data_IF_570149400477
#
_entry.id   IF_570149400477
#
_cell.length_a   1.000
_cell.length_b   1.000
_cell.length_c   1.000
_cell.angle_alpha   90.00
_cell.angle_beta   90.00
_cell.angle_gamma   90.00
#
_symmetry.space_group_name_H-M   'P 1'
#
loop_
_entity.id
_entity.type
_entity.pdbx_description
1 polymer ?
#
# COMPACT_ATOMS: atom_id res chain seq x y z
N UNK A 1 -5.30 -7.06 -28.02
CA UNK A 1 -4.57 -5.23 -28.20
C UNK A 1 -5.66 -4.63 -27.66
N UNK A 2 -5.53 -3.87 -26.51
CA UNK A 2 -6.39 -3.46 -25.72
C UNK A 2 -6.14 -2.46 -25.96
N UNK A 3 -7.13 -1.10 -26.80
CA UNK A 3 -6.83 0.26 -27.60
C UNK A 3 -6.93 0.75 -26.46
N UNK A 4 -5.21 1.74 -26.21
CA UNK A 4 -4.91 2.73 -25.35
C UNK A 4 -5.54 3.97 -25.45
N UNK A 5 -6.79 3.97 -25.87
CA UNK A 5 -7.30 5.40 -26.24
C UNK A 5 -8.43 6.05 -24.78
N UNK A 6 -8.44 5.41 -23.96
CA UNK A 6 -10.01 5.07 -22.92
C UNK A 6 -9.02 5.31 -21.58
N UNK A 7 -9.04 6.44 -20.76
CA UNK A 7 -8.09 6.01 -19.42
C UNK A 7 -9.11 5.22 -18.19
N UNK A 8 -9.60 4.03 -18.48
CA UNK A 8 -10.20 3.31 -18.07
C UNK A 8 -9.89 2.09 -17.70
N UNK A 9 -8.75 1.68 -17.99
CA UNK A 9 -7.98 0.39 -17.82
C UNK A 9 -7.79 -0.33 -16.51
N UNK A 10 -7.97 0.51 -15.34
CA UNK A 10 -7.93 0.15 -13.56
C UNK A 10 -9.39 -0.54 -13.03
N UNK A 11 -10.50 -0.21 -14.29
CA UNK A 11 -12.08 -0.03 -13.73
C UNK A 11 -12.64 -1.42 -13.93
N UNK A 12 -12.03 -2.24 -15.12
CA UNK A 12 -12.69 -3.79 -15.58
C UNK A 12 -12.76 -4.74 -14.11
N UNK A 13 -13.94 -5.51 -13.89
CA UNK A 13 -13.55 -6.69 -12.99
C UNK A 13 -12.17 -7.54 -13.31
N UNK A 14 -11.95 -7.80 -14.52
CA UNK A 14 -10.43 -8.30 -14.14
C UNK A 14 -9.62 -8.01 -13.81
N UNK A 15 -9.34 -6.36 -13.72
CA UNK A 15 -8.40 -5.74 -13.35
C UNK A 15 -8.04 -5.94 -11.17
N UNK A 16 -9.42 -7.04 -11.11
CA UNK A 16 -9.58 -7.00 -9.53
C UNK A 16 -9.14 -8.77 -9.52
N UNK A 17 -9.02 -9.31 -10.80
CA UNK A 17 -9.17 -10.71 -10.13
C UNK A 17 -7.17 -11.21 -9.54
N UNK A 18 -6.94 -11.96 -8.79
CA UNK A 18 -6.59 -12.53 -7.98
C UNK A 18 -5.32 -13.30 -8.62
N UNK A 19 -4.20 -13.43 -9.45
CA UNK A 19 -3.45 -14.28 -9.95
C UNK A 19 -2.95 -15.39 -8.72
N UNK A 20 -2.86 -16.48 -8.92
CA UNK A 20 -2.00 -17.64 -8.21
C UNK A 20 -0.27 -17.83 -9.22
N UNK A 21 0.18 -17.13 -9.14
CA UNK A 21 1.81 -17.54 -9.83
C UNK A 21 2.32 -18.49 -9.49
N UNK A 22 2.76 -19.62 -9.90
CA UNK A 22 3.74 -20.86 -9.51
C UNK A 22 4.87 -20.59 -9.49
N UNK A 23 5.90 -19.11 -9.87
CA UNK A 23 7.60 -18.64 -9.99
C UNK A 23 7.76 -17.71 -9.19
N UNK A 24 7.65 -17.80 -7.63
CA UNK A 24 8.49 -16.92 -6.91
C UNK A 24 9.94 -17.59 -7.12
N UNK A 25 11.22 -16.39 -6.58
CA UNK A 25 12.23 -16.98 -6.58
C UNK A 25 12.54 -17.90 -5.73
N UNK A 26 13.29 -19.13 -5.74
CA UNK A 26 13.23 -20.27 -4.42
C UNK A 26 14.39 -19.63 -3.96
N UNK A 27 14.95 -18.89 -4.16
CA UNK A 27 15.71 -18.15 -2.72
C UNK A 27 15.20 -17.26 -1.88
N UNK A 28 15.21 -17.35 -0.68
CA UNK A 28 14.89 -16.36 0.65
C UNK A 28 15.59 -15.20 0.73
N UNK A 29 15.00 -14.08 0.70
CA UNK A 29 15.46 -12.64 0.78
C UNK A 29 16.26 -12.97 1.36
N UNK A 30 17.66 -11.99 1.96
CA UNK A 30 17.92 -11.56 2.98
C UNK A 30 17.86 -10.78 4.16
N UNK A 31 18.26 -10.80 5.45
CA UNK A 31 17.27 -9.52 6.21
C UNK A 31 17.64 -8.29 6.20
N UNK A 32 18.80 -7.86 5.47
CA UNK A 32 19.22 -6.59 5.34
C UNK A 32 18.12 -6.33 3.69
N UNK A 33 17.74 -7.06 3.02
CA UNK A 33 16.64 -6.50 2.15
C UNK A 33 15.27 -6.24 2.63
N UNK A 34 15.25 -7.15 4.11
CA UNK A 34 14.02 -6.90 4.80
C UNK A 34 13.82 -5.83 5.74
N UNK A 35 14.70 -5.67 6.58
CA UNK A 35 15.49 -4.37 6.94
C UNK A 35 15.30 -2.83 6.22
N UNK A 36 15.53 -2.86 5.04
CA UNK A 36 15.60 -1.54 4.35
C UNK A 36 14.18 -1.66 3.72
N UNK A 37 12.84 -2.61 3.39
CA UNK A 37 11.89 -2.26 3.12
C UNK A 37 11.51 -1.97 4.01
N UNK A 38 11.27 -2.14 5.61
CA UNK A 38 10.71 -1.43 6.43
C UNK A 38 11.61 -0.32 6.82
N UNK A 39 12.65 -0.34 6.14
CA UNK A 39 13.01 1.45 6.37
C UNK A 39 12.32 2.45 5.69
N UNK A 40 12.13 2.12 4.29
CA UNK A 40 11.04 2.78 3.07
C UNK A 40 9.69 3.17 3.45
N UNK A 41 9.60 2.16 4.14
CA UNK A 41 7.94 1.95 4.61
C UNK A 41 7.84 3.20 6.43
N UNK A 42 8.45 3.08 7.01
CA UNK A 42 9.00 3.89 8.08
C UNK A 42 9.47 5.47 7.69
N UNK A 43 10.01 5.79 6.59
CA UNK A 43 10.47 6.88 5.49
C UNK A 43 9.09 7.46 5.12
N UNK A 44 8.32 6.53 4.35
CA UNK A 44 6.86 7.38 3.88
C UNK A 44 6.11 7.24 5.19
N UNK A 45 5.73 6.89 6.17
CA UNK A 45 5.04 7.49 7.21
C UNK A 45 5.56 8.83 8.34
N UNK A 46 6.62 9.02 7.54
CA UNK A 46 7.03 10.42 8.25
C UNK A 46 6.89 11.18 7.16
N UNK A 47 7.08 11.41 5.96
CA UNK A 47 7.21 12.01 4.91
C UNK A 47 5.35 11.56 4.50
N UNK A 48 4.21 11.44 4.93
CA UNK A 48 2.99 11.40 5.02
C UNK A 48 2.90 12.62 6.32
N UNK A 49 3.12 12.15 7.65
CA UNK A 49 3.28 13.23 8.76
C UNK A 49 3.60 14.82 7.98
N UNK A 50 4.92 14.59 7.37
CA UNK A 50 5.12 16.16 6.84
C UNK A 50 4.70 16.88 5.74
N UNK A 51 4.27 16.34 4.36
CA UNK A 51 3.30 16.07 3.25
C UNK A 51 2.54 16.15 2.93
N UNK A 52 1.77 15.32 4.21
CA UNK A 52 -0.10 15.54 3.91
C UNK A 52 0.08 14.16 2.78
N UNK A 53 1.03 13.43 1.96
CA UNK A 53 1.00 12.21 1.25
C UNK A 53 2.34 11.30 0.77
N UNK A 54 2.15 10.60 0.78
CA UNK A 54 3.38 9.21 0.16
C UNK A 54 3.31 8.36 -0.79
N UNK A 55 4.30 7.73 -1.21
CA UNK A 55 4.25 6.63 -1.80
C UNK A 55 2.99 5.79 -1.77
N UNK A 56 2.16 5.07 -0.61
CA UNK A 56 1.53 4.69 -0.01
C UNK A 56 0.26 5.30 0.32
N UNK A 57 0.50 6.61 0.55
CA UNK A 57 -1.15 7.62 0.99
C UNK A 57 -1.24 9.04 -0.21
N UNK A 58 -2.23 8.71 -1.11
CA UNK A 58 -2.17 9.61 -1.91
C UNK A 58 -2.58 10.96 -1.14
N UNK A 59 -2.28 12.32 -2.26
CA UNK A 59 -2.66 13.70 -2.11
C UNK A 59 -3.79 13.79 -1.75
N UNK A 60 -4.57 13.38 -2.55
CA UNK A 60 -6.31 13.44 -2.58
C UNK A 60 -6.70 12.62 -1.76
N UNK A 61 -6.65 11.44 -1.07
CA UNK A 61 -7.20 10.53 -0.61
C UNK A 61 -8.10 10.81 0.39
N UNK A 62 -7.62 11.67 0.93
CA UNK A 62 -8.58 12.21 2.39
C UNK A 62 -8.64 13.48 2.50
N UNK A 63 -8.17 14.26 1.11
CA UNK A 63 -8.05 15.68 1.37
C UNK A 63 -9.54 16.13 0.97
N UNK A 64 -10.89 16.04 0.56
CA UNK A 64 -12.14 16.10 -0.08
C UNK A 64 -13.34 15.25 1.19
N UNK A 65 -13.03 14.76 1.41
CA UNK A 65 -13.62 14.46 2.67
C UNK A 65 -13.14 15.13 3.57
N UNK A 66 -13.48 15.06 5.26
CA UNK A 66 -13.02 14.90 6.80
C UNK A 66 -12.00 13.81 6.65
N UNK A 67 -11.07 14.12 6.94
CA UNK A 67 -10.08 12.95 7.31
C UNK A 67 -11.06 12.01 8.45
N UNK A 68 -11.02 11.09 7.79
CA UNK A 68 -11.45 9.64 8.63
C UNK A 68 -10.25 9.66 10.08
N UNK A 69 -11.44 9.54 11.69
CA UNK A 69 -11.10 9.28 12.41
C UNK A 69 -9.58 8.11 12.79
N UNK A 70 -9.96 7.16 11.93
CA UNK A 70 -8.86 6.27 11.88
C UNK A 70 -7.39 6.61 11.96
N UNK A 71 -7.33 7.61 10.44
CA UNK A 71 -6.64 8.12 9.67
C UNK A 71 -5.60 9.27 10.74
N UNK A 72 -6.71 9.84 11.55
CA UNK A 72 -6.52 11.35 12.32
C UNK A 72 -5.05 10.36 13.72
N UNK A 73 -5.98 9.34 14.36
CA UNK A 73 -5.08 8.41 15.37
C UNK A 73 -3.81 8.24 14.92
N UNK A 74 -3.96 7.39 13.50
CA UNK A 74 -2.83 7.21 13.18
C UNK A 74 -1.50 8.26 12.55
N UNK A 75 -2.01 9.43 12.00
CA UNK A 75 -0.74 10.55 11.88
C UNK A 75 -0.27 11.04 13.22
N UNK A 76 -1.60 10.94 14.79
CA UNK A 76 -0.85 11.36 15.68
C UNK A 76 0.41 10.69 16.19
N UNK A 77 -0.30 8.87 15.94
CA UNK A 77 0.61 7.78 16.62
C UNK A 77 1.87 7.85 15.77
N UNK A 78 2.00 8.28 14.52
CA UNK A 78 3.41 8.84 13.57
C UNK A 78 4.44 9.72 14.81
N UNK A 79 3.53 10.98 14.85
CA UNK A 79 3.74 11.99 15.51
C UNK A 79 4.55 11.60 16.80
N UNK A 80 3.91 10.95 17.51
CA UNK A 80 4.06 10.48 19.31
C UNK A 80 5.22 9.37 18.78
N UNK A 81 5.87 8.60 17.31
CA UNK A 81 6.94 7.67 17.48
C UNK A 81 7.97 8.23 16.87
N UNK A 82 8.32 9.90 16.54
CA UNK A 82 8.82 10.65 16.50
C UNK A 82 9.18 11.23 17.44
N UNK A 83 9.15 11.02 18.63
CA UNK A 83 9.62 11.62 19.62
C UNK A 83 9.64 10.83 20.58
N UNK A 84 9.81 9.56 20.39
CA UNK A 84 10.29 8.24 21.34
C UNK A 84 11.58 8.21 21.62
N UNK A 85 11.90 7.95 23.21
CA UNK A 85 12.69 7.53 23.48
C UNK A 85 12.86 7.34 24.73
N UNK A 86 13.90 6.57 25.44
CA UNK A 86 13.88 5.19 26.19
C UNK A 86 13.05 5.98 28.09
N UNK A 87 13.40 7.51 27.84
CA UNK A 87 13.18 8.02 29.51
C UNK A 87 11.07 7.86 28.98
N UNK A 88 10.56 8.54 28.05
CA UNK A 88 9.37 8.63 27.45
C UNK A 88 8.54 7.31 26.84
N UNK A 89 9.09 6.48 26.91
CA UNK A 89 8.69 5.34 26.48
C UNK A 89 7.47 4.31 27.16
N UNK A 90 7.25 4.94 28.50
CA UNK A 90 6.24 4.48 29.30
C UNK A 90 4.79 5.75 29.33
N UNK A 91 5.35 6.95 28.59
CA UNK A 91 3.97 7.42 28.75
C UNK A 91 3.19 6.92 26.95
N UNK A 92 4.79 7.07 25.63
CA UNK A 92 4.59 6.68 24.69
C UNK A 92 3.10 5.42 24.31
N UNK A 93 3.83 4.68 25.11
CA UNK A 93 3.39 3.50 24.44
C UNK A 93 1.80 2.99 24.71
N UNK A 94 1.11 3.51 26.23
CA UNK A 94 0.19 3.39 26.33
C UNK A 94 -0.91 4.17 25.32
N UNK A 95 -0.08 5.57 25.26
CA UNK A 95 -1.16 6.49 24.11
C UNK A 95 -1.46 5.68 22.62
N UNK A 96 0.14 4.85 22.01
CA UNK A 96 -0.07 4.74 20.92
C UNK A 96 -1.23 3.06 20.75
N UNK A 97 -1.35 2.42 22.52
CA UNK A 97 -1.80 1.11 21.96
C UNK A 97 -3.18 1.39 22.39
N UNK A 98 -3.74 2.99 23.25
CA UNK A 98 -4.69 3.24 23.25
C UNK A 98 -5.23 3.59 21.36
N UNK A 99 -4.67 4.21 20.89
CA UNK A 99 -5.35 4.44 19.92
C UNK A 99 -5.35 3.34 18.83
N UNK A 100 -4.38 2.31 18.71
CA UNK A 100 -4.74 1.16 18.50
C UNK A 100 -6.10 0.13 19.06
N UNK A 101 -6.25 0.56 20.41
CA UNK A 101 -7.42 -0.07 20.53
C UNK A 101 -9.01 0.58 20.32
N UNK A 102 -8.47 2.15 20.20
CA UNK A 102 -9.85 2.64 19.99
C UNK A 102 -10.37 2.35 18.60
N UNK A 103 -9.14 2.16 17.51
CA UNK A 103 -9.38 1.71 15.98
C UNK A 103 -10.22 0.33 16.03
N UNK A 104 -9.32 -0.62 17.00
CA UNK A 104 -10.02 -1.84 16.91
C UNK A 104 -11.54 -2.15 17.39
N UNK A 105 -11.28 -1.05 18.20
CA UNK A 105 -13.19 -1.52 18.90
C UNK A 105 -14.14 -0.75 17.91
N UNK A 106 -13.97 0.42 17.14
CA UNK A 106 -14.65 0.69 16.09
C UNK A 106 -15.29 0.04 14.99
N UNK A 107 -14.45 -0.74 14.61
CA UNK A 107 -14.35 -1.84 13.65
C UNK A 107 -14.48 -3.74 14.03
N UNK A 108 -14.61 -3.83 15.36
CA UNK A 108 -14.63 -4.99 16.05
C UNK A 108 -15.23 -5.89 16.04
N UNK A 109 -16.55 -5.16 15.72
CA UNK A 109 -17.98 -6.09 14.87
C UNK A 109 -17.57 -6.84 13.73
N UNK A 110 -16.83 -6.91 13.16
CA UNK A 110 -16.40 -7.55 12.11
C UNK A 110 -15.98 -8.70 11.58
N UNK A 111 -16.33 -9.52 12.92
CA UNK A 111 -15.82 -10.73 13.64
C UNK A 111 -16.07 -12.34 12.97
N UNK A 112 -17.31 -11.95 12.59
CA UNK A 112 -17.51 -13.10 11.66
C UNK A 112 -17.09 -13.68 10.28
N UNK A 113 -16.55 -14.70 10.06
CA UNK A 113 -16.59 -15.17 8.91
C UNK A 113 -17.45 -15.26 7.70
N UNK A 114 -18.85 -14.22 8.03
CA UNK A 114 -20.24 -15.07 7.53
C UNK A 114 -20.43 -13.07 7.39
N UNK A 115 -20.06 -12.15 8.59
CA UNK A 115 -20.54 -10.83 8.16
C UNK A 115 -19.91 -9.97 7.16
N UNK A 116 -20.83 -9.22 6.39
CA UNK A 116 -20.52 -8.81 5.31
C UNK A 116 -20.64 -6.98 6.05
N UNK A 117 -19.38 -6.35 5.97
CA UNK A 117 -18.75 -5.35 6.71
C UNK A 117 -19.63 -4.11 6.39
N UNK A 118 -20.41 -3.16 6.94
CA UNK A 118 -21.16 -2.67 7.01
C UNK A 118 -20.71 -0.97 5.97
N UNK A 119 -19.31 -1.15 5.84
CA UNK A 119 -18.33 -0.14 5.03
C UNK A 119 -18.39 -0.30 4.18
N UNK A 120 -18.92 1.12 2.97
CA UNK A 120 -18.23 1.30 1.78
C UNK A 120 -17.06 0.80 1.39
N UNK A 121 -16.66 0.97 0.37
CA UNK A 121 -15.21 0.60 -0.68
C UNK A 121 -14.25 1.70 -0.35
N UNK A 122 -14.98 2.87 -0.18
CA UNK A 122 -14.43 4.56 0.51
C UNK A 122 -13.91 4.16 1.44
N UNK A 123 -14.89 3.50 2.64
CA UNK A 123 -14.07 3.62 4.30
C UNK A 123 -13.05 2.38 4.36
N UNK A 124 -13.40 1.14 3.41
CA UNK A 124 -11.80 0.12 4.20
C UNK A 124 -10.70 0.72 4.19
N UNK A 125 -10.14 1.41 3.01
CA UNK A 125 -8.58 2.19 2.96
C UNK A 125 -8.55 2.97 4.28
N UNK A 126 -9.15 3.46 4.88
CA UNK A 126 -8.77 3.99 6.42
C UNK A 126 -8.63 3.58 7.02
N UNK A 127 -9.29 2.82 8.11
CA UNK A 127 -8.80 1.43 8.87
C UNK A 127 -7.66 0.47 8.42
N UNK A 128 -7.92 -0.23 7.31
CA UNK A 128 -6.36 -0.47 7.12
C UNK A 128 -5.68 0.27 7.14
N UNK A 129 -5.38 0.94 6.42
CA UNK A 129 -3.91 1.99 6.19
C UNK A 129 -3.79 2.46 7.84
N UNK A 130 -4.75 2.43 8.50
CA UNK A 130 -4.73 2.68 10.16
C UNK A 130 -3.56 1.68 10.81
N UNK A 131 -4.68 0.71 10.74
CA UNK A 131 -3.79 -0.41 11.40
C UNK A 131 -2.51 -1.08 10.57
N UNK A 132 -2.36 -0.75 9.57
CA UNK A 132 -1.04 -1.25 9.16
C UNK A 132 -0.06 -0.23 9.49
N UNK A 133 -0.12 1.10 9.53
CA UNK A 133 0.66 2.25 10.16
C UNK A 133 0.76 2.09 12.12
N UNK A 134 0.11 1.46 12.07
CA UNK A 134 -0.29 1.16 13.85
C UNK A 134 0.51 0.35 14.04
N UNK A 135 0.55 -0.96 13.19
CA UNK A 135 1.76 -2.36 13.38
C UNK A 135 3.19 -1.92 12.75
N UNK A 136 3.37 -1.44 12.10
CA UNK A 136 4.57 -0.75 11.22
C UNK A 136 4.94 -0.09 12.11
N UNK A 137 4.72 0.61 13.47
CA UNK A 137 5.27 1.11 14.58
C UNK A 137 5.64 0.41 15.48
N UNK A 138 4.89 -0.44 15.79
CA UNK A 138 4.73 -1.23 17.20
C UNK A 138 5.80 -2.85 16.78
N UNK A 139 5.49 -3.11 15.79
CA UNK A 139 6.31 -4.88 15.42
C UNK A 139 7.76 -4.25 15.25
N UNK A 140 8.37 -2.91 14.57
CA UNK A 140 9.73 -2.54 14.19
C UNK A 140 10.20 -1.80 14.68
N UNK A 141 9.48 -1.51 16.29
CA UNK A 141 10.06 -0.95 17.79
C UNK A 141 11.04 -1.77 18.34
N UNK A 142 12.35 -0.57 19.13
CA UNK A 142 12.99 -2.08 19.77
C UNK A 142 12.51 -2.18 20.67
N UNK A 143 11.39 -1.70 21.28
CA UNK A 143 10.47 -2.35 22.70
C UNK A 143 9.84 -3.64 22.50
N UNK A 144 10.78 -4.50 23.18
CA UNK A 144 9.72 -6.50 22.79
C UNK A 144 8.56 -5.84 23.51
N UNK A 145 7.87 -5.55 24.31
CA UNK A 145 6.21 -4.97 24.80
C UNK A 145 5.93 -4.58 23.62
N UNK A 146 5.90 -3.49 23.03
CA UNK A 146 4.93 -2.95 22.00
C UNK A 146 5.08 -4.11 20.47
N UNK A 147 6.36 -4.88 20.15
CA UNK A 147 6.11 -5.97 19.74
C UNK A 147 5.32 -6.91 20.08
N UNK A 148 5.06 -7.22 21.33
CA UNK A 148 4.30 -8.53 21.42
C UNK A 148 3.05 -8.29 21.44
N UNK A 149 2.75 -6.84 22.06
CA UNK A 149 1.27 -6.28 22.20
C UNK A 149 0.82 -6.38 20.65
N UNK A 150 1.86 -6.10 19.37
CA UNK A 150 1.00 -5.93 17.85
C UNK A 150 1.19 -7.19 17.33
N UNK A 151 1.87 -8.17 17.80
CA UNK A 151 1.32 -9.26 16.77
C UNK A 151 0.42 -10.02 16.75
N UNK A 152 -0.65 -10.02 18.06
CA UNK A 152 -1.81 -10.91 17.70
C UNK A 152 -2.87 -10.32 16.81
N UNK A 153 -2.50 -8.58 16.35
CA UNK A 153 -3.41 -7.95 15.27
C UNK A 153 -3.10 -8.51 13.90
N UNK A 154 -1.76 -9.25 13.45
CA UNK A 154 -1.65 -9.13 12.46
C UNK A 154 -2.64 -10.41 11.49
N UNK A 155 -3.15 -11.23 12.47
CA UNK A 155 -4.32 -11.90 11.47
C UNK A 155 -5.65 -10.84 10.99
N UNK A 156 -5.49 -10.36 12.14
CA UNK A 156 -6.49 -8.82 11.70
C UNK A 156 -6.33 -7.65 10.32
N UNK A 157 -5.33 -7.33 10.70
CA UNK A 157 -4.80 -6.88 9.24
C UNK A 157 -4.99 -7.87 7.88
N UNK A 158 -4.43 -8.95 7.88
CA UNK A 158 -4.76 -9.43 6.79
C UNK A 158 -6.28 -9.95 6.47
N UNK A 159 -7.37 -10.41 7.63
CA UNK A 159 -8.82 -10.08 7.51
C UNK A 159 -9.47 -9.24 7.09
N UNK A 160 -8.62 -7.42 7.69
CA UNK A 160 -9.51 -6.53 6.48
C UNK A 160 -8.87 -5.97 5.73
N UNK A 161 -7.50 -6.13 4.96
CA UNK A 161 -6.88 -6.36 3.56
C UNK A 161 -7.92 -7.56 2.65
N UNK A 162 -8.00 -8.51 3.37
CA UNK A 162 -9.14 -9.30 2.41
C UNK A 162 -10.61 -8.31 2.36
N UNK A 163 -11.16 -8.57 3.06
CA UNK A 163 -12.32 -7.52 3.09
C UNK A 163 -12.36 -6.02 2.49
N UNK A 164 -11.04 -5.66 2.03
CA UNK A 164 -11.01 -4.36 1.34
C UNK A 164 -10.77 -5.16 -0.05
N UNK A 165 -10.20 -5.83 0.04
CA UNK A 165 -10.18 -6.59 -1.48
C UNK A 165 -11.57 -6.97 -2.49
N UNK A 166 -11.69 -7.77 -1.57
CA UNK A 166 -13.47 -8.09 -1.88
C UNK A 166 -14.48 -7.06 -1.92
N UNK A 167 -14.62 -5.99 -1.46
CA UNK A 167 -15.65 -4.86 -1.14
C UNK A 167 -15.03 -4.32 -2.85
N UNK A 168 -13.59 -3.90 -2.99
CA UNK A 168 -13.75 -3.64 -4.36
C UNK A 168 -13.84 -4.29 -5.36
N UNK A 169 -13.32 -5.41 -5.69
CA UNK A 169 -13.83 -6.43 -6.66
C UNK A 169 -15.53 -6.58 -6.77
N UNK A 170 -16.17 -6.53 -5.83
CA UNK A 170 -17.91 -6.58 -5.98
C UNK A 170 -18.27 -4.94 -6.54
N UNK A 171 -17.60 -3.58 -6.14
CA UNK A 171 -17.85 -2.47 -7.02
C UNK A 171 -17.42 -2.46 -8.34
N UNK A 172 -16.06 -3.09 -8.36
CA UNK A 172 -15.73 -3.40 -9.97
C UNK A 172 -17.24 -4.44 -10.80
N UNK A 173 -17.24 -5.52 -10.16
CA UNK A 173 -18.51 -6.32 -10.76
C UNK A 173 -19.51 -5.69 -10.99
N UNK A 174 -19.75 -5.08 -9.97
CA UNK A 174 -21.41 -4.13 -10.43
C UNK A 174 -21.38 -2.96 -10.57
N UNK A 175 -20.30 -2.27 -11.20
CA UNK A 175 -19.73 -0.78 -12.24
C UNK A 175 -19.86 0.11 -11.45
N UNK A 176 -20.07 -0.05 -9.73
CA UNK A 176 -20.23 1.18 -8.42
C UNK A 176 -18.83 1.76 -8.21
N UNK A 177 -17.53 1.19 -8.77
CA UNK A 177 -16.70 1.93 -8.95
C UNK A 177 -16.72 3.22 -9.57
N UNK A 178 -17.24 3.63 -10.43
CA UNK A 178 -17.53 4.61 -11.01
C UNK A 178 -18.09 5.81 -10.60
N UNK A 179 -19.12 5.89 -10.07
CA UNK A 179 -20.74 6.42 -9.24
C UNK A 179 -20.39 7.13 -8.12
N UNK A 180 -19.23 8.18 -7.88
CA UNK A 180 -19.05 8.88 -6.62
C UNK A 180 -18.39 10.30 -6.54
N UNK A 181 -18.91 10.81 -7.36
CA UNK A 181 -19.21 12.15 -6.52
C UNK A 181 -20.84 12.74 -6.79
N UNK A 182 -21.48 13.12 -6.60
CA UNK A 182 -22.65 14.21 -6.84
C UNK A 182 -22.02 14.21 -8.36
N UNK A 183 -22.83 14.39 -9.50
CA UNK A 183 -23.59 14.32 -10.61
C UNK A 183 -22.17 16.19 -11.41
N UNK A 184 -20.75 15.56 -10.98
CA UNK A 184 -19.78 16.36 -11.13
C UNK A 184 -20.18 17.21 -12.71
N UNK A 185 -19.78 18.11 -12.78
CA UNK A 185 -19.95 18.62 -14.18
C UNK A 185 -18.73 17.90 -14.87
N UNK A 186 -17.92 17.45 -14.29
CA UNK A 186 -16.56 17.24 -14.96
C UNK A 186 -16.48 15.83 -14.61
N UNK A 187 -16.57 14.65 -15.51
CA UNK A 187 -16.36 13.57 -15.91
C UNK A 187 -14.81 12.94 -15.15
N UNK A 188 -13.89 14.20 -15.65
CA UNK A 188 -12.44 14.15 -15.45
C UNK A 188 -12.36 13.48 -14.31
N UNK A 189 -12.37 14.30 -13.50
CA UNK A 189 -12.26 14.40 -11.97
C UNK A 189 -13.45 13.64 -11.33
N UNK A 190 -14.04 12.38 -11.84
CA UNK A 190 -15.04 11.91 -11.01
C UNK A 190 -13.40 10.48 -11.61
N UNK A 191 -13.03 10.30 -13.08
CA UNK A 191 -12.28 9.11 -13.27
C UNK A 191 -10.82 9.10 -12.18
N UNK A 192 -10.34 10.44 -12.08
CA UNK A 192 -9.43 10.46 -11.43
C UNK A 192 -9.50 10.10 -10.21
N UNK A 193 -10.66 10.34 -9.28
CA UNK A 193 -10.54 10.02 -7.70
C UNK A 193 -11.25 8.43 -7.94
N UNK A 194 -11.18 8.07 -8.56
CA UNK A 194 -11.42 6.51 -8.87
C UNK A 194 -10.27 5.84 -9.06
N UNK A 195 -9.58 6.39 -10.05
CA UNK A 195 -7.66 5.90 -10.12
C UNK A 195 -7.32 6.40 -8.56
N UNK A 196 -7.38 7.34 -7.96
CA UNK A 196 -6.74 7.37 -6.62
C UNK A 196 -7.64 5.74 -5.36
N UNK A 197 -8.69 5.77 -5.65
CA UNK A 197 -9.15 4.98 -4.84
C UNK A 197 -8.89 3.65 -4.82
N UNK A 198 -8.93 3.41 -6.01
CA UNK A 198 -8.44 2.15 -7.04
C UNK A 198 -7.38 1.19 -6.30
N UNK A 199 -6.32 2.50 -6.49
CA UNK A 199 -4.86 2.24 -7.15
C UNK A 199 -4.33 2.60 -5.01
N UNK A 200 -5.21 3.14 -4.04
CA UNK A 200 -5.10 3.58 -2.72
C UNK A 200 -5.29 1.66 -2.27
N UNK A 201 -6.38 0.92 -2.30
CA UNK A 201 -6.52 -0.26 -2.36
C UNK A 201 -5.34 -1.01 -2.81
N UNK A 202 -4.75 -0.73 -4.14
CA UNK A 202 -4.10 -2.06 -4.21
C UNK A 202 -3.10 -1.90 -3.89
N UNK A 203 -2.24 -0.60 -3.56
CA UNK A 203 -0.82 -0.39 -3.03
C UNK A 203 -1.11 -0.88 -1.43
N UNK A 204 -2.47 -0.22 -0.99
CA UNK A 204 -2.78 -0.84 0.64
C UNK A 204 -2.48 -2.08 0.85
N UNK A 205 -2.76 -3.36 -0.47
CA UNK A 205 -3.12 -4.49 0.03
C UNK A 205 -1.85 -5.47 -0.48
N UNK A 206 -1.05 -5.05 -1.31
CA UNK A 206 0.44 -5.33 -1.40
C UNK A 206 1.14 -5.45 -0.26
N UNK A 207 1.34 -3.65 0.54
CA UNK A 207 2.04 -3.46 1.84
C UNK A 207 1.79 -3.88 2.70
N UNK A 208 0.13 -4.17 3.36
CA UNK A 208 0.06 -5.13 4.43
C UNK A 208 0.28 -6.37 4.45
N UNK A 209 0.17 -7.28 3.10
CA UNK A 209 0.62 -8.40 2.84
C UNK A 209 2.66 -8.28 2.85
N UNK A 210 2.59 -7.63 1.75
CA UNK A 210 4.67 -7.80 2.37
C UNK A 210 5.18 -7.90 3.64
N UNK A 211 4.53 -6.75 4.14
CA UNK A 211 5.15 -6.17 5.72
C UNK A 211 4.51 -7.43 6.67
N UNK A 212 3.36 -8.15 6.76
CA UNK A 212 3.45 -9.60 7.34
C UNK A 212 4.00 -10.36 7.28
N UNK A 213 3.93 -10.83 5.84
CA UNK A 213 5.43 -11.57 5.31
C UNK A 213 7.19 -10.99 5.38
N UNK A 214 6.90 -9.98 5.78
CA UNK A 214 8.67 -9.65 6.17
C UNK A 214 8.59 -9.93 7.33
N UNK A 215 7.68 -9.48 8.35
CA UNK A 215 7.68 -9.41 9.80
C UNK A 215 7.92 -11.10 10.28
N UNK A 216 7.13 -12.01 9.67
CA UNK A 216 7.19 -13.28 10.14
C UNK A 216 8.56 -13.75 9.38
N UNK A 217 9.29 -13.76 8.38
CA UNK A 217 10.47 -14.30 8.12
C UNK A 217 11.37 -13.62 8.55
N UNK A 218 11.56 -12.09 9.38
CA UNK A 218 12.14 -11.99 10.24
C UNK A 218 12.51 -12.39 11.77
N UNK A 219 11.17 -12.78 12.26
CA UNK A 219 11.22 -13.85 13.56
C UNK A 219 11.04 -15.28 12.74
N UNK A 220 12.10 -15.89 11.81
CA UNK A 220 11.97 -16.91 11.82
C UNK A 220 10.72 -18.25 11.73
N UNK A 221 9.85 -17.05 11.68
CA UNK A 221 8.29 -18.47 11.96
C UNK A 221 7.61 -17.96 10.31
N UNK A 222 7.77 -16.97 9.38
CA UNK A 222 7.61 -16.68 8.53
C UNK A 222 7.96 -18.17 7.27
N UNK A 223 6.52 -18.42 6.36
CA UNK A 223 6.61 -19.14 5.34
C UNK A 223 7.50 -18.24 3.82
N UNK A 224 8.20 -19.36 3.27
CA UNK A 224 9.20 -18.35 2.20
C UNK A 224 8.71 -17.77 1.30
N UNK A 225 8.56 -16.55 1.08
CA UNK A 225 7.52 -15.42 -0.44
C UNK A 225 6.77 -16.27 -0.77
N UNK A 226 7.38 -17.32 -1.29
CA UNK A 226 6.89 -18.06 -2.47
C UNK A 226 5.67 -19.11 -1.96
N UNK A 227 5.53 -19.03 -0.76
CA UNK A 227 3.99 -19.98 -0.05
C UNK A 227 3.32 -19.43 0.34
N UNK A 228 3.65 -17.17 0.44
CA UNK A 228 2.12 -16.66 1.06
C UNK A 228 1.18 -16.65 0.04
N UNK A 229 -0.02 -16.70 0.54
CA UNK A 229 -1.48 -16.93 0.37
C UNK A 229 -1.61 -15.75 -0.45
N UNK A 230 -1.12 -14.65 -1.05
CA UNK A 230 -1.23 -13.11 -1.31
C UNK A 230 -2.22 -12.98 -2.45
N UNK A 231 -1.73 -13.98 -3.04
CA UNK A 231 -2.48 -13.48 -4.80
C UNK A 231 -1.82 -12.49 -5.20
N UNK A 232 -0.97 -12.72 -6.55
CA UNK A 232 -0.77 -11.53 -7.54
C UNK A 232 -1.53 -10.86 -8.04
N UNK A 233 -1.78 -9.20 -7.82
CA UNK A 233 -2.05 -8.15 -7.99
C UNK A 233 -1.87 -7.30 -8.99
N UNK A 234 -2.85 -7.07 -10.18
CA UNK A 234 -2.32 -5.58 -10.65
C UNK A 234 -2.42 -4.37 -9.87
N UNK A 235 -1.32 -3.51 -10.25
CA UNK A 235 -1.24 -2.36 -9.94
C UNK A 235 -0.54 -1.06 -10.94
N UNK A 236 -0.93 0.66 -10.55
CA UNK A 236 -0.05 1.03 -11.61
C UNK A 236 1.57 1.50 -11.47
N UNK A 237 2.62 1.25 -12.62
CA UNK A 237 3.37 1.58 -11.59
C UNK A 237 4.16 2.84 -12.43
N UNK A 238 3.62 3.17 -13.48
CA UNK A 238 4.35 4.33 -14.34
C UNK A 238 4.35 5.58 -13.79
N UNK A 239 5.66 6.11 -13.20
CA UNK A 239 6.31 7.07 -12.68
C UNK A 239 5.29 8.57 -13.21
N UNK A 240 4.63 9.49 -11.96
CA UNK A 240 3.90 10.68 -12.43
C UNK A 240 2.22 10.27 -12.33
N UNK A 241 1.71 9.36 -12.68
CA UNK A 241 0.26 8.98 -12.19
C UNK A 241 -0.18 9.20 -11.03
N UNK A 242 0.74 8.51 -10.10
CA UNK A 242 0.49 8.42 -8.91
C UNK A 242 0.16 10.07 -8.13
N UNK A 243 1.59 10.24 -8.32
CA UNK A 243 2.13 11.77 -8.08
C UNK A 243 1.16 12.98 -8.41
N UNK A 244 0.48 12.76 -9.49
CA UNK A 244 -0.20 13.49 -10.11
C UNK A 244 -0.83 14.77 -9.54
N UNK A 245 -0.94 15.77 -9.60
CA UNK A 245 -1.16 16.60 -8.48
C UNK A 245 -2.93 16.94 -8.81
N UNK A 246 -3.59 16.61 -9.95
CA UNK A 246 -5.10 17.02 -10.05
C UNK A 246 -5.40 16.15 -11.64
N UNK A 247 -6.38 15.85 -12.11
CA UNK A 247 -7.12 15.00 -13.19
C UNK A 247 -5.96 15.50 -14.57
N UNK A 248 -6.08 17.03 -14.57
CA UNK A 248 -5.44 17.18 -16.14
C UNK A 248 -4.26 16.75 -16.06
N UNK A 249 -3.25 16.93 -15.20
CA UNK A 249 -2.47 15.95 -15.15
C UNK A 249 -2.20 14.60 -15.31
N UNK A 250 -3.15 13.71 -14.52
CA UNK A 250 -3.22 12.50 -14.68
C UNK A 250 -3.71 12.29 -16.47
N UNK A 251 -4.38 13.02 -16.52
CA UNK A 251 -5.15 12.22 -18.10
C UNK A 251 -3.50 12.64 -19.39
N UNK A 252 -3.20 13.60 -18.97
CA UNK A 252 -2.11 13.89 -20.04
C UNK A 252 -1.40 12.61 -20.05
N UNK A 253 -0.43 12.38 -18.50
CA UNK A 253 0.19 11.21 -18.50
C UNK A 253 -0.41 9.75 -19.20
N UNK A 254 -1.75 9.83 -18.46
CA UNK A 254 -2.40 8.93 -18.87
C UNK A 254 -2.35 8.33 -20.19
N UNK A 255 -2.55 9.33 -20.93
CA UNK A 255 -2.91 9.10 -22.33
C UNK A 255 -1.30 9.27 -23.18
N UNK A 256 -0.30 9.51 -22.44
CA UNK A 256 0.34 10.00 -23.48
C UNK A 256 1.85 8.73 -23.21
N UNK A 257 1.87 8.07 -22.11
CA UNK A 257 2.67 6.72 -22.08
C UNK A 257 1.53 5.80 -21.77
N UNK A 258 2.01 4.57 -21.75
CA UNK A 258 1.88 2.98 -21.18
C UNK A 258 1.70 3.53 -19.46
N UNK A 259 0.59 2.83 -19.05
CA UNK A 259 0.41 2.72 -17.23
C UNK A 259 1.43 2.13 -16.92
N UNK A 260 1.94 0.76 -17.17
CA UNK A 260 2.79 0.14 -16.63
C UNK A 260 1.78 -0.70 -15.84
N UNK A 261 0.53 -1.26 -15.50
CA UNK A 261 -0.31 -1.70 -15.10
C UNK A 261 -0.41 -3.30 -15.51
N UNK A 262 0.57 -3.69 -14.56
CA UNK A 262 1.16 -5.04 -14.79
C UNK A 262 0.72 -5.74 -13.33
N UNK A 263 1.15 -7.19 -13.47
CA UNK A 263 1.03 -8.13 -12.16
C UNK A 263 2.51 -7.48 -11.49
N UNK A 264 2.27 -7.63 -9.96
CA UNK A 264 2.86 -7.04 -9.53
C UNK A 264 4.47 -7.98 -9.19
N UNK A 265 3.99 -9.52 -9.70
CA UNK A 265 5.04 -10.45 -9.38
C UNK A 265 5.84 -9.93 -11.17
N UNK A 266 5.13 -9.95 -11.92
CA UNK A 266 5.54 -9.54 -13.18
C UNK A 266 6.50 -8.39 -13.22
N UNK A 267 6.76 -7.92 -12.45
CA UNK A 267 8.12 -6.39 -12.02
C UNK A 267 9.23 -6.85 -13.05
N UNK A 268 9.54 -7.72 -12.31
CA UNK A 268 11.30 -8.53 -13.20
C UNK A 268 11.12 -8.53 -14.79
N UNK A 269 10.13 -8.24 -15.50
CA UNK A 269 9.79 -7.66 -17.34
C UNK A 269 10.43 -6.70 -17.42
N UNK A 270 10.13 -6.05 -16.40
CA UNK A 270 10.68 -4.07 -16.83
C UNK A 270 11.78 -3.96 -17.29
N UNK A 271 13.05 -4.43 -16.67
CA UNK A 271 14.31 -4.23 -17.14
C UNK A 271 14.66 -5.31 -18.59
N UNK A 272 13.85 -6.19 -18.72
CA UNK A 272 14.13 -6.97 -20.45
C UNK A 272 13.50 -6.27 -21.32
N UNK A 273 12.09 -5.77 -20.77
CA UNK A 273 11.65 -4.84 -22.06
C UNK A 273 11.99 -3.35 -22.47
N UNK A 274 13.19 -2.98 -22.05
CA UNK A 274 13.48 -1.83 -22.04
C UNK A 274 13.60 -0.61 -20.90
N UNK A 275 12.05 -0.80 -19.68
CA UNK A 275 11.40 0.48 -19.07
C UNK A 275 12.81 0.80 -18.53
N UNK A 276 13.17 2.45 -18.28
CA UNK A 276 14.16 2.95 -17.38
C UNK A 276 13.60 3.02 -15.89
N UNK A 277 14.49 2.99 -14.99
CA UNK A 277 13.56 3.10 -13.58
C UNK A 277 13.50 4.12 -13.56
N UNK A 278 13.90 5.22 -13.59
CA UNK A 278 13.07 6.61 -13.67
C UNK A 278 11.72 6.46 -13.76
N UNK A 279 10.98 5.44 -14.73
CA UNK A 279 9.67 5.95 -15.28
C UNK A 279 8.91 5.10 -14.54
N UNK A 280 9.55 4.20 -13.86
CA UNK A 280 8.60 3.42 -12.33
C UNK A 280 8.93 4.20 -11.34
N UNK A 281 7.77 4.42 -10.89
CA UNK A 281 7.40 5.05 -9.59
C UNK A 281 7.64 4.40 -8.27
N UNK A 282 8.12 5.02 -7.46
CA UNK A 282 8.98 5.34 -5.94
C UNK A 282 8.41 4.08 -5.39
N UNK A 283 7.07 3.37 -4.99
CA UNK A 283 6.34 3.02 -4.85
C UNK A 283 6.85 1.84 -5.28
N UNK A 284 6.55 1.34 -6.71
CA UNK A 284 6.88 0.01 -7.38
C UNK A 284 8.14 -0.60 -6.54
N UNK A 285 9.36 0.45 -6.71
CA UNK A 285 10.55 0.12 -7.05
C UNK A 285 11.08 0.22 -5.32
N UNK A 286 10.59 0.68 -4.11
CA UNK A 286 10.41 -0.12 -3.31
C UNK A 286 9.89 -1.47 -3.02
N UNK A 287 8.72 -1.45 -3.72
CA UNK A 287 8.20 -3.51 -3.05
C UNK A 287 9.37 -4.33 -3.81
N UNK A 288 9.86 -3.76 -4.98
CA UNK A 288 10.56 -4.34 -5.93
C UNK A 288 11.56 -5.29 -5.24
N UNK A 289 12.52 -4.12 -4.24
CA UNK A 289 13.49 -4.89 -3.55
C UNK A 289 13.39 -6.17 -2.69
N UNK A 290 12.04 -6.14 -2.21
CA UNK A 290 11.53 -7.74 -1.37
C UNK A 290 11.65 -9.08 -2.44
N UNK A 291 11.68 -8.04 -3.79
CA UNK A 291 11.35 -9.60 -4.85
C UNK A 291 12.49 -9.58 -5.76
N UNK A 292 13.16 -8.89 -5.93
CA UNK A 292 14.90 -8.72 -6.76
C UNK A 292 15.90 -8.94 -5.94
N UNK A 293 15.70 -8.49 -4.42
CA UNK A 293 17.26 -8.34 -3.65
C UNK A 293 17.32 -6.52 -3.77
N UNK A 294 17.78 -6.25 -2.91
CA UNK A 294 18.40 -4.75 -3.32
C UNK A 294 19.24 -3.97 -4.33
N UNK A 295 19.83 -4.91 -4.17
CA UNK A 295 21.42 -4.94 -5.31
C UNK A 295 20.97 -5.29 -6.96
N UNK A 296 20.05 -5.93 -7.35
CA UNK A 296 19.38 -5.91 -8.12
C UNK A 296 18.88 -4.50 -8.75
N UNK A 297 17.66 -4.34 -7.95
CA UNK A 297 16.61 -2.53 -8.17
C UNK A 297 18.01 -1.59 -8.23
N UNK A 298 19.04 -1.95 -7.92
CA UNK A 298 20.20 -0.83 -7.51
C UNK A 298 20.78 -0.95 -8.65
N UNK A 299 21.33 -2.28 -9.43
CA UNK A 299 22.25 -2.12 -10.21
C UNK A 299 21.01 -1.79 -12.05
N UNK A 300 19.51 -2.25 -11.73
CA UNK A 300 18.69 -1.64 -12.57
C UNK A 300 18.72 0.19 -12.81
N UNK A 301 18.53 0.93 -11.76
CA UNK A 301 18.52 1.74 -11.33
C UNK A 301 19.79 2.24 -12.10
N UNK A 302 20.79 2.30 -11.92
CA UNK A 302 22.71 2.55 -12.02
C UNK A 302 22.51 2.76 -13.76
N UNK A 303 21.93 1.45 -14.03
CA UNK A 303 21.99 1.02 -15.79
C UNK A 303 21.56 1.68 -16.91
N UNK A 304 19.95 2.40 -15.89
CA UNK A 304 19.47 3.14 -16.88
C UNK A 304 19.46 4.52 -16.58
N UNK A 305 20.59 4.95 -15.70
CA UNK A 305 20.49 6.47 -15.59
C UNK A 305 20.05 7.08 -14.59
N UNK A 306 19.41 6.20 -13.81
CA UNK A 306 18.77 7.03 -12.43
C UNK A 306 19.82 7.67 -11.13
N UNK A 307 19.21 8.40 -10.65
CA UNK A 307 20.04 8.33 -9.57
C UNK A 307 19.50 7.56 -8.36
N UNK A 308 20.77 6.50 -7.81
CA UNK A 308 20.60 5.83 -6.33
C UNK A 308 19.92 7.09 -5.30
N UNK A 309 18.65 7.31 -5.17
CA UNK A 309 18.46 7.38 -4.31
C UNK A 309 18.40 7.07 -2.98
N UNK A 310 19.71 6.86 -2.53
CA UNK A 310 20.01 6.17 -1.05
C UNK A 310 18.77 7.75 0.14
N UNK A 311 17.89 7.42 0.41
CA UNK A 311 16.88 8.13 1.16
C UNK A 311 16.58 7.22 1.65
N UNK A 312 17.74 6.72 2.57
CA UNK A 312 16.70 5.87 4.04
C UNK A 312 16.96 7.01 4.99
#
# INVERSE_FOLDING_TARGET
MLSYRTVTWFLPPSAWVLEYHYMLPPKRPSPSVFNNFVRGLQAWLVRYLKQGHSPLIHRRLYKEAHMPQDVRDAVAAIALSQTATPDNEHIISPASHGYLFALLARHGSDGHVLEVSNLSTAEHPSRVQALLIHLLLALFSPSIRRRAEAEPHLDTLLRWTRQLWDSANLDAATSYLVPLGTPTADPLAGLYRAFVLTESIRRTYLVANITTCVYLNLCSSGPPLGQVRMGDVYFTQRAGLWDAIGAARWEATALGTCPLFLHFLNGRTLPETGVMAAEVDEFARHVYTVLWEDDEVERWTLRTGGEVTAAY
#
